data_IF_781139561233
#
_entry.id   IF_781139561233
#
_cell.length_a   1.000
_cell.length_b   1.000
_cell.length_c   1.000
_cell.angle_alpha   90.00
_cell.angle_beta   90.00
_cell.angle_gamma   90.00
#
_symmetry.space_group_name_H-M   'P 1'
#
loop_
_entity.id
_entity.type
_entity.pdbx_description
1 polymer ?
#
# COMPACT_ATOMS: atom_id res chain seq x y z
N UNK A 1 3.17 -33.48 -20.90
CA UNK A 1 3.94 -31.64 -20.53
C UNK A 1 3.18 -30.93 -20.99
N UNK A 2 1.63 -30.94 -21.27
CA UNK A 2 0.46 -29.89 -21.94
C UNK A 2 0.15 -29.24 -20.21
N UNK A 3 -0.01 -29.53 -19.42
CA UNK A 3 -0.56 -29.20 -17.95
C UNK A 3 0.59 -28.38 -17.51
N UNK A 4 1.84 -28.04 -17.99
CA UNK A 4 2.69 -27.14 -17.47
C UNK A 4 2.38 -25.56 -17.95
N UNK A 5 1.93 -25.68 -19.62
CA UNK A 5 2.23 -23.91 -20.60
C UNK A 5 0.57 -23.45 -19.93
N UNK A 6 -0.86 -24.20 -19.84
CA UNK A 6 -1.68 -23.42 -19.19
C UNK A 6 -1.96 -22.75 -17.75
N UNK A 7 -0.96 -23.51 -16.98
CA UNK A 7 -0.76 -22.68 -15.85
C UNK A 7 0.01 -21.80 -15.53
N UNK A 8 1.15 -21.24 -16.47
CA UNK A 8 2.01 -20.37 -16.45
C UNK A 8 1.15 -19.48 -17.37
N UNK A 9 0.10 -19.55 -17.99
CA UNK A 9 -0.42 -18.77 -18.95
C UNK A 9 -1.92 -17.76 -17.78
N UNK A 10 -2.02 -18.32 -16.61
CA UNK A 10 -3.20 -17.88 -16.35
C UNK A 10 -2.48 -17.35 -14.64
N UNK A 11 -1.73 -17.76 -14.46
CA UNK A 11 -0.44 -16.98 -13.66
C UNK A 11 0.03 -15.63 -13.81
N UNK A 12 0.17 -15.48 -14.87
CA UNK A 12 0.94 -14.30 -15.73
C UNK A 12 -0.50 -13.34 -16.26
N UNK A 13 -1.35 -13.88 -16.54
CA UNK A 13 -2.99 -13.22 -16.82
C UNK A 13 -3.21 -12.39 -14.99
N UNK A 14 -3.35 -13.48 -14.19
CA UNK A 14 -3.13 -12.89 -12.75
C UNK A 14 -2.55 -12.11 -12.26
N UNK A 15 -1.21 -11.48 -12.70
CA UNK A 15 0.29 -10.81 -12.23
C UNK A 15 -0.22 -9.60 -12.85
N UNK A 16 -0.27 -9.54 -14.09
CA UNK A 16 -1.28 -8.53 -15.08
C UNK A 16 -2.19 -7.39 -14.49
N UNK A 17 -3.57 -8.63 -14.17
CA UNK A 17 -4.75 -7.77 -13.69
C UNK A 17 -4.37 -6.90 -12.08
N UNK A 18 -3.19 -7.93 -11.23
CA UNK A 18 -2.53 -7.64 -10.23
C UNK A 18 -1.80 -6.32 -10.44
N UNK A 19 -1.46 -6.17 -11.46
CA UNK A 19 -0.13 -4.80 -11.09
C UNK A 19 -1.08 -3.45 -11.87
N UNK A 20 -1.65 -3.99 -12.72
CA UNK A 20 -2.66 -3.10 -13.18
C UNK A 20 -3.92 -2.21 -12.18
N UNK A 21 -4.60 -3.23 -10.99
CA UNK A 21 -5.36 -2.66 -10.04
C UNK A 21 -4.60 -1.59 -9.39
N UNK A 22 -3.19 -2.41 -9.07
CA UNK A 22 -2.14 -1.44 -8.34
C UNK A 22 -1.93 0.03 -8.76
N UNK A 23 -1.52 -0.02 -10.08
CA UNK A 23 -1.50 0.95 -11.03
C UNK A 23 -2.75 1.91 -11.15
N UNK A 24 -3.98 1.77 -10.95
CA UNK A 24 -4.93 2.22 -11.08
C UNK A 24 -5.26 2.95 -9.65
N UNK A 25 -4.90 2.13 -8.13
CA UNK A 25 -4.93 2.49 -6.81
C UNK A 25 -3.91 3.41 -6.31
N UNK A 26 -2.68 3.87 -6.89
CA UNK A 26 -1.32 4.39 -7.00
C UNK A 26 -1.53 6.09 -7.66
N UNK A 27 -2.90 5.71 -9.03
CA UNK A 27 -3.01 6.87 -9.55
C UNK A 27 -4.15 7.44 -9.36
N UNK A 28 -5.10 7.30 -8.47
CA UNK A 28 -5.84 7.49 -7.92
C UNK A 28 -6.35 9.01 -7.21
N UNK A 29 -6.91 9.99 -7.77
CA UNK A 29 -7.17 11.61 -6.97
C UNK A 29 -8.10 11.71 -7.05
N UNK A 30 -9.53 10.86 -6.77
CA UNK A 30 -10.87 11.34 -6.82
C UNK A 30 -11.11 11.96 -5.63
N UNK A 31 -10.22 11.86 -4.67
CA UNK A 31 -11.02 12.96 -3.24
C UNK A 31 -10.10 13.81 -3.35
N UNK A 32 -10.10 15.18 -3.40
CA UNK A 32 -9.38 16.21 -3.28
C UNK A 32 -8.88 16.60 -2.56
N UNK A 33 -9.58 16.42 -1.04
CA UNK A 33 -9.21 16.63 0.85
C UNK A 33 -7.84 15.57 0.84
N UNK A 34 -8.20 14.18 0.50
CA UNK A 34 -7.32 13.18 0.78
C UNK A 34 -5.79 13.79 0.03
N UNK A 35 -5.82 13.69 -1.27
CA UNK A 35 -4.58 14.21 -2.31
C UNK A 35 -3.80 15.75 -1.59
N UNK A 36 -4.46 16.61 -1.07
CA UNK A 36 -3.92 17.70 -0.65
C UNK A 36 -3.78 17.33 0.93
N UNK A 37 -4.48 16.58 1.59
CA UNK A 37 -4.07 16.17 3.41
C UNK A 37 -2.44 15.21 2.60
N UNK A 38 -2.55 14.43 1.95
CA UNK A 38 -1.42 13.22 2.34
C UNK A 38 -0.15 14.00 1.74
N UNK A 39 -0.24 15.29 0.47
CA UNK A 39 0.57 16.10 0.15
C UNK A 39 1.20 17.02 1.27
N UNK A 40 0.38 17.43 1.95
CA UNK A 40 0.44 18.33 3.25
C UNK A 40 1.21 17.70 4.57
N UNK A 41 0.90 16.86 4.61
CA UNK A 41 2.13 16.23 5.57
C UNK A 41 3.24 15.90 4.94
N UNK A 42 3.15 15.61 4.08
CA UNK A 42 4.95 14.98 3.52
C UNK A 42 5.47 16.20 3.29
N UNK A 43 5.09 17.08 3.22
CA UNK A 43 5.45 18.61 2.64
C UNK A 43 6.13 19.04 4.51
N UNK A 44 5.24 18.73 5.12
CA UNK A 44 5.96 19.36 6.82
C UNK A 44 5.78 18.04 7.46
N UNK A 45 6.96 17.51 6.70
CA UNK A 45 6.88 16.78 8.27
C UNK A 45 7.38 16.34 9.60
N UNK A 46 7.50 16.15 11.10
CA UNK A 46 7.64 15.96 12.33
C UNK A 46 8.74 15.74 12.33
N UNK A 47 9.83 16.71 13.16
CA UNK A 47 11.19 16.47 13.51
C UNK A 47 11.77 15.40 13.14
N UNK A 48 10.93 14.14 13.85
CA UNK A 48 11.54 12.99 13.51
C UNK A 48 11.60 12.22 12.20
N UNK A 49 11.07 12.87 11.21
CA UNK A 49 11.15 12.05 10.33
C UNK A 49 11.43 13.10 8.89
N UNK A 50 11.94 14.13 9.54
CA UNK A 50 12.57 15.35 8.66
C UNK A 50 13.61 14.84 7.53
N UNK A 51 13.64 15.50 6.43
CA UNK A 51 14.98 14.67 5.39
C UNK A 51 14.11 13.26 4.91
N UNK A 52 13.14 13.04 5.25
CA UNK A 52 12.78 11.80 4.88
C UNK A 52 12.06 11.69 3.85
N UNK A 53 12.32 11.04 2.22
CA UNK A 53 10.99 10.94 1.68
C UNK A 53 9.73 10.42 1.40
N UNK A 54 9.15 10.65 1.25
CA UNK A 54 7.52 10.25 1.70
C UNK A 54 6.97 9.51 0.21
N UNK A 55 5.81 8.54 0.59
CA UNK A 55 5.59 8.00 -0.54
C UNK A 55 3.81 9.09 -0.81
N UNK A 56 3.36 9.48 -0.16
CA UNK A 56 2.64 11.18 -0.73
C UNK A 56 1.38 10.29 -1.64
N UNK A 57 1.25 9.07 -1.49
CA UNK A 57 0.22 8.35 -2.70
C UNK A 57 -0.70 7.16 -1.82
N UNK A 58 -1.54 6.76 -2.74
CA UNK A 58 -2.93 6.09 -2.29
C UNK A 58 -1.74 4.58 -1.81
N UNK A 59 -2.28 3.92 -1.20
CA UNK A 59 -1.63 2.48 -0.46
C UNK A 59 -1.99 1.41 -1.53
N UNK A 60 -1.22 0.60 -2.57
CA UNK A 60 -1.80 -0.54 -2.75
C UNK A 60 -1.77 -1.79 -1.68
N UNK A 61 -2.57 -2.90 -1.59
CA UNK A 61 -2.56 -3.80 -0.89
C UNK A 61 -1.20 -4.63 -0.33
N UNK A 62 -1.09 -5.48 1.03
CA UNK A 62 0.42 -5.68 1.10
C UNK A 62 -0.01 -6.90 1.98
N UNK A 63 0.63 -8.06 1.13
CA UNK A 63 0.85 -9.20 1.71
C UNK A 63 0.78 -10.51 0.57
N UNK A 64 0.71 -11.80 1.49
CA UNK A 64 0.20 -12.77 0.10
C UNK A 64 -1.24 -12.83 -0.32
N UNK A 65 -0.76 -12.86 -1.54
CA UNK A 65 -2.21 -13.09 -2.67
C UNK A 65 -3.39 -14.58 -2.38
N UNK A 66 -2.25 -15.36 -1.57
CA UNK A 66 -3.34 -16.62 -1.33
C UNK A 66 -3.57 -16.77 0.12
N UNK A 67 -3.64 -15.51 0.75
CA UNK A 67 -3.84 -15.68 2.10
C UNK A 67 -5.27 -15.98 2.51
N UNK A 68 -5.50 -16.42 3.88
CA UNK A 68 -6.74 -16.99 3.71
C UNK A 68 -7.24 -15.86 5.02
N UNK A 69 -6.48 -14.99 5.22
CA UNK A 69 -6.86 -13.93 6.24
C UNK A 69 -6.78 -12.14 5.68
N UNK A 70 -7.59 -11.85 5.73
CA UNK A 70 -7.60 -10.28 5.30
C UNK A 70 -7.75 -9.13 6.16
N UNK A 71 -6.72 -8.50 7.09
CA UNK A 71 -6.60 -7.31 7.83
C UNK A 71 -7.52 -6.01 6.91
N UNK A 72 -8.38 -5.61 7.37
CA UNK A 72 -8.95 -4.17 6.65
C UNK A 72 -8.99 -3.24 7.80
N UNK A 73 -7.66 -2.33 7.52
CA UNK A 73 -7.31 -1.07 8.55
C UNK A 73 -8.35 0.45 8.03
N UNK A 74 -8.49 1.36 8.60
CA UNK A 74 -9.40 3.00 8.50
C UNK A 74 -8.71 3.37 7.72
N UNK A 75 -7.54 3.71 7.60
CA UNK A 75 -6.96 4.51 6.98
C UNK A 75 -5.30 4.69 6.63
N UNK A 76 -4.44 5.31 5.90
CA UNK A 76 -3.10 5.17 6.54
C UNK A 76 -2.96 6.44 7.40
N UNK A 77 -1.76 5.90 8.41
CA UNK A 77 -1.18 7.63 8.49
C UNK A 77 -0.73 8.25 8.39
N UNK A 78 -0.60 9.56 8.14
CA UNK A 78 -0.12 10.43 7.88
C UNK A 78 1.58 10.11 7.61
N UNK A 79 2.01 9.61 8.74
CA UNK A 79 3.32 9.70 9.11
C UNK A 79 4.02 8.02 9.44
N UNK A 80 2.91 7.19 8.96
CA UNK A 80 3.18 5.37 8.74
C UNK A 80 2.86 4.98 6.91
N UNK A 81 1.88 4.36 6.66
CA UNK A 81 1.55 4.53 5.43
C UNK A 81 1.80 5.13 4.46
N UNK A 82 1.13 6.67 4.86
CA UNK A 82 1.89 7.79 4.10
C UNK A 82 3.05 8.24 3.45
N UNK A 83 3.57 7.65 4.73
CA UNK A 83 5.51 8.06 4.71
C UNK A 83 6.36 6.84 3.78
N UNK A 84 5.49 5.61 4.43
CA UNK A 84 6.64 4.51 3.57
C UNK A 84 5.92 3.87 2.88
N UNK A 85 4.74 3.65 2.47
CA UNK A 85 4.26 3.46 0.68
C UNK A 85 3.56 2.24 1.10
N UNK A 86 3.44 1.60 2.28
CA UNK A 86 3.09 -0.15 3.08
C UNK A 86 2.00 -0.21 4.01
N UNK A 87 0.96 -0.45 3.99
CA UNK A 87 -0.12 -0.96 4.77
C UNK A 87 0.80 -1.09 6.41
N UNK A 88 0.13 -0.59 7.22
CA UNK A 88 0.45 -0.78 8.64
C UNK A 88 2.15 -1.20 8.99
N UNK A 89 2.94 0.28 8.47
CA UNK A 89 4.08 0.11 8.83
C UNK A 89 4.69 1.33 8.89
N UNK A 90 5.19 1.50 9.81
CA UNK A 90 5.87 2.94 10.57
C UNK A 90 5.34 4.13 11.05
N UNK A 91 4.22 3.61 12.01
CA UNK A 91 3.48 3.90 12.76
C UNK A 91 2.91 2.61 14.11
N UNK A 92 3.00 3.99 15.19
CA UNK A 92 2.39 2.76 16.36
C UNK A 92 1.18 1.54 16.17
N UNK A 93 0.31 1.84 15.46
CA UNK A 93 -0.63 1.09 14.88
C UNK A 93 -0.28 -0.45 14.30
N UNK A 94 0.90 -0.09 13.02
CA UNK A 94 1.60 -1.04 12.58
C UNK A 94 2.23 -1.80 13.39
N UNK A 95 2.88 -1.01 14.03
CA UNK A 95 4.02 -1.68 15.15
C UNK A 95 3.11 -2.62 16.33
N UNK A 96 2.14 -2.06 16.85
CA UNK A 96 1.00 -2.83 17.39
C UNK A 96 0.55 -4.85 16.24
N UNK A 97 -0.20 -4.27 15.69
CA UNK A 97 -0.56 -5.19 14.79
C UNK A 97 0.14 -6.24 14.55
N UNK A 98 2.06 -5.88 13.85
CA UNK A 98 2.60 -6.93 13.56
C UNK A 98 3.10 -7.61 15.38
N UNK A 99 2.84 -7.04 16.12
CA UNK A 99 3.61 -8.14 16.91
C UNK A 99 2.39 -8.83 17.68
N UNK A 100 1.54 -8.95 17.32
CA UNK A 100 0.16 -9.16 17.58
C UNK A 100 -0.63 -10.64 16.66
N UNK A 101 0.40 -10.19 15.39
CA UNK A 101 0.54 -11.37 14.32
C UNK A 101 1.64 -12.28 14.42
#
# INVERSE_FOLDING_TARGET
>A
MKHGVESLHATRLEDTRWSELNMQIVNCTKCPRLVEWRLKAALNPPRRHKGEKYWAKPLPGFGDRKAKLIIVGLAPAAHGGNRTGRMFTGDSSGNTLMRAL
#
